data_IF_332910189273
#
_entry.id   IF_332910189273
#
_cell.length_a   1.000
_cell.length_b   1.000
_cell.length_c   1.000
_cell.angle_alpha   90.00
_cell.angle_beta   90.00
_cell.angle_gamma   90.00
#
_symmetry.space_group_name_H-M   'P 1'
#
loop_
_entity.id
_entity.type
_entity.pdbx_description
1 polymer ?
#
# COMPACT_ATOMS: atom_id res chain seq x y z
N UNK A 1 9.80 44.83 -68.01
CA UNK A 1 8.84 43.96 -67.52
C UNK A 1 9.31 43.92 -66.07
N UNK A 2 8.52 44.09 -64.60
CA UNK A 2 8.85 44.82 -63.39
C UNK A 2 8.82 43.18 -62.58
N UNK A 3 10.13 43.13 -62.20
CA UNK A 3 10.43 42.28 -60.89
C UNK A 3 10.54 43.33 -60.14
N UNK A 4 9.23 43.94 -59.55
CA UNK A 4 9.02 45.04 -57.91
C UNK A 4 7.88 44.61 -57.65
N UNK A 5 8.05 43.09 -56.67
CA UNK A 5 6.82 43.34 -55.79
C UNK A 5 6.63 42.04 -54.92
N UNK A 6 8.20 41.34 -55.05
CA UNK A 6 8.37 40.27 -53.68
C UNK A 6 8.98 41.02 -52.17
N UNK A 7 9.07 42.29 -52.32
CA UNK A 7 9.50 43.42 -50.89
C UNK A 7 8.51 43.38 -50.27
N UNK A 8 7.19 43.22 -50.14
CA UNK A 8 6.05 43.77 -48.94
C UNK A 8 5.97 42.89 -47.96
N UNK A 9 7.17 42.50 -47.26
CA UNK A 9 7.47 42.08 -46.22
C UNK A 9 6.18 42.05 -45.10
N UNK A 10 5.46 41.63 -44.38
CA UNK A 10 4.52 41.67 -43.58
C UNK A 10 4.70 42.77 -42.46
N UNK A 11 4.25 43.48 -42.30
CA UNK A 11 3.77 44.38 -41.93
C UNK A 11 2.53 44.44 -40.96
N UNK A 12 2.69 43.27 -39.87
CA UNK A 12 1.85 42.89 -38.98
C UNK A 12 2.88 42.60 -37.94
N UNK A 13 3.41 43.43 -36.98
CA UNK A 13 3.78 42.75 -35.52
C UNK A 13 2.86 42.14 -35.16
N UNK A 14 3.52 40.47 -34.82
CA UNK A 14 2.85 39.70 -33.93
C UNK A 14 3.29 40.14 -32.52
N UNK A 15 1.84 40.83 -32.09
CA UNK A 15 2.01 41.67 -30.60
C UNK A 15 2.03 40.53 -29.62
N UNK A 16 3.22 39.81 -29.40
CA UNK A 16 3.48 38.95 -28.49
C UNK A 16 3.33 39.37 -27.28
N UNK A 17 2.45 38.88 -26.72
CA UNK A 17 2.09 39.18 -25.26
C UNK A 17 2.86 38.51 -24.10
N UNK A 18 4.21 39.20 -24.09
CA UNK A 18 5.37 39.16 -23.31
C UNK A 18 5.27 38.44 -21.58
N UNK A 19 4.21 39.43 -20.94
CA UNK A 19 3.48 39.27 -20.21
C UNK A 19 2.42 37.51 -20.04
N UNK A 20 2.22 36.86 -20.74
CA UNK A 20 1.23 35.73 -20.98
C UNK A 20 2.01 34.68 -20.99
N UNK A 21 3.29 35.37 -21.92
CA UNK A 21 4.14 34.09 -22.04
C UNK A 21 5.25 33.91 -21.20
N UNK A 22 5.44 34.76 -20.43
CA UNK A 22 6.27 34.62 -18.53
C UNK A 22 5.33 33.28 -18.04
N UNK A 23 4.21 33.74 -17.80
CA UNK A 23 3.17 33.32 -16.99
C UNK A 23 2.92 31.32 -17.69
N UNK A 24 2.91 31.21 -18.72
CA UNK A 24 2.66 30.06 -19.52
C UNK A 24 4.35 29.42 -19.12
N UNK A 25 5.15 30.16 -19.04
CA UNK A 25 6.45 29.58 -18.98
C UNK A 25 6.64 29.29 -17.53
N UNK A 26 6.54 29.87 -16.99
CA UNK A 26 6.35 29.66 -14.81
C UNK A 26 5.63 28.39 -14.56
N UNK A 27 4.29 27.85 -15.32
CA UNK A 27 3.43 27.34 -14.86
C UNK A 27 4.10 26.06 -15.60
N UNK A 28 4.58 26.22 -16.83
CA UNK A 28 5.29 25.01 -17.58
C UNK A 28 6.53 24.56 -16.72
N UNK A 29 7.26 25.51 -15.90
CA UNK A 29 8.54 24.49 -15.24
C UNK A 29 7.84 24.46 -13.85
N UNK A 30 6.66 25.06 -12.96
CA UNK A 30 6.27 24.30 -11.99
C UNK A 30 5.55 22.69 -12.16
N UNK A 31 5.09 23.31 -13.78
CA UNK A 31 4.52 21.54 -14.11
C UNK A 31 5.33 20.28 -14.22
N UNK A 32 6.65 20.64 -14.75
CA UNK A 32 7.75 19.94 -14.78
C UNK A 32 8.12 19.71 -13.29
N UNK A 33 8.34 20.38 -12.41
CA UNK A 33 9.56 20.22 -11.27
C UNK A 33 7.92 19.17 -10.47
N UNK A 34 6.47 19.85 -10.44
CA UNK A 34 5.32 18.17 -9.79
C UNK A 34 5.82 17.26 -10.65
N UNK A 35 5.86 17.38 -12.00
CA UNK A 35 5.95 15.81 -12.62
C UNK A 35 7.31 14.98 -11.79
N UNK A 36 8.34 15.80 -11.97
CA UNK A 36 10.11 15.00 -11.20
C UNK A 36 9.34 14.45 -9.79
N UNK A 37 9.13 15.56 -8.93
CA UNK A 37 8.61 14.58 -7.55
C UNK A 37 7.47 13.88 -7.32
N UNK A 38 6.21 13.59 -8.55
CA UNK A 38 5.50 12.40 -8.71
C UNK A 38 5.85 11.21 -8.97
N UNK A 39 7.33 11.36 -10.27
CA UNK A 39 7.89 9.75 -10.70
C UNK A 39 8.95 10.09 -9.63
N UNK A 40 9.43 10.49 -8.81
CA UNK A 40 10.51 10.30 -7.44
C UNK A 40 9.40 9.44 -6.75
N UNK A 41 8.38 9.90 -6.26
CA UNK A 41 7.54 9.37 -5.32
C UNK A 41 6.90 7.96 -5.69
N UNK A 42 7.02 8.03 -7.05
CA UNK A 42 6.47 6.31 -7.75
C UNK A 42 7.35 5.44 -8.02
N UNK A 43 8.88 6.13 -7.72
CA UNK A 43 10.14 5.29 -7.93
C UNK A 43 10.47 4.94 -6.42
N UNK A 44 9.69 5.39 -5.34
CA UNK A 44 9.96 5.49 -4.07
C UNK A 44 9.03 4.48 -3.77
N UNK A 45 8.25 3.99 -4.45
CA UNK A 45 7.18 3.19 -4.40
C UNK A 45 5.84 3.44 -3.50
N UNK A 46 5.02 4.67 -4.03
CA UNK A 46 4.48 5.07 -3.15
C UNK A 46 3.02 4.33 -4.02
N UNK A 47 2.97 4.03 -5.22
CA UNK A 47 1.72 3.23 -5.85
C UNK A 47 1.92 2.00 -5.79
N UNK A 48 3.07 1.31 -5.44
CA UNK A 48 3.60 -0.36 -5.40
C UNK A 48 4.08 -0.49 -4.15
N UNK A 49 4.84 -2.19 -4.00
CA UNK A 49 5.63 -2.64 -3.28
C UNK A 49 6.64 -2.08 -2.47
N UNK A 50 6.80 -0.62 -2.74
CA UNK A 50 7.90 -0.32 -2.33
C UNK A 50 8.22 0.34 -0.59
N UNK A 51 8.56 0.25 0.35
CA UNK A 51 9.06 0.85 1.43
C UNK A 51 8.14 1.90 2.00
N UNK A 52 7.71 2.97 0.84
CA UNK A 52 6.34 3.92 1.29
C UNK A 52 4.97 3.48 1.08
N UNK A 53 4.89 2.45 0.60
CA UNK A 53 3.42 1.60 0.66
C UNK A 53 3.30 0.53 2.09
N UNK A 54 4.97 -0.39 2.60
CA UNK A 54 4.75 -0.92 3.16
C UNK A 54 4.80 -0.32 5.09
N UNK A 55 4.23 -1.18 5.48
CA UNK A 55 4.04 -0.73 7.02
C UNK A 55 3.68 -1.53 8.44
N UNK A 56 4.39 -1.76 8.89
CA UNK A 56 4.44 -2.61 9.69
C UNK A 56 3.85 -1.80 11.42
N UNK A 57 3.15 -2.74 12.20
CA UNK A 57 2.66 -2.77 13.10
C UNK A 57 3.37 -3.55 14.16
N UNK A 58 3.27 -2.99 15.32
CA UNK A 58 4.19 -3.89 16.70
C UNK A 58 2.79 -3.86 17.75
N UNK A 59 2.70 -5.03 19.02
CA UNK A 59 1.56 -5.11 19.77
C UNK A 59 2.27 -3.90 21.05
N UNK A 60 2.15 -3.57 22.22
CA UNK A 60 3.19 -3.07 23.07
C UNK A 60 3.72 -3.66 23.66
N UNK A 61 3.79 -4.93 23.76
CA UNK A 61 4.79 -6.07 24.56
C UNK A 61 5.77 -6.63 23.14
N UNK A 62 5.56 -6.30 22.12
CA UNK A 62 6.49 -6.79 21.06
C UNK A 62 5.91 -7.86 20.89
N UNK A 63 4.82 -8.92 20.73
CA UNK A 63 4.69 -10.60 20.89
C UNK A 63 3.83 -10.33 19.33
N UNK A 64 3.11 -9.61 19.03
CA UNK A 64 3.06 -9.48 17.44
C UNK A 64 3.31 -8.35 17.00
N UNK A 65 3.97 -8.27 15.45
CA UNK A 65 4.55 -7.69 14.18
C UNK A 65 3.09 -8.15 13.34
N UNK A 66 2.82 -7.05 12.67
CA UNK A 66 2.42 -7.20 11.22
C UNK A 66 2.92 -6.07 10.52
N UNK A 67 3.46 -6.41 9.28
CA UNK A 67 3.53 -6.31 8.17
C UNK A 67 2.83 -6.13 6.72
N UNK A 68 2.00 -4.97 6.79
CA UNK A 68 1.11 -5.05 5.75
C UNK A 68 1.35 -3.66 4.66
N UNK A 69 0.73 -3.55 3.62
CA UNK A 69 0.73 -2.37 2.54
C UNK A 69 -0.52 -1.53 3.09
N UNK A 70 -0.04 -0.54 3.38
CA UNK A 70 -1.45 0.81 3.55
C UNK A 70 -2.30 1.29 2.48
N UNK A 71 -1.69 0.68 0.88
CA UNK A 71 -2.73 0.87 -0.51
C UNK A 71 -2.15 -0.41 -0.57
N UNK A 72 -3.65 -0.69 -1.11
CA UNK A 72 -3.65 -1.95 -2.35
C UNK A 72 -4.87 -1.58 -3.16
N UNK A 73 -4.70 -2.32 -4.18
CA UNK A 73 -5.99 -1.94 -5.41
C UNK A 73 -6.73 -3.43 -5.10
N UNK A 74 -8.10 -2.60 -5.65
CA UNK A 74 -9.61 -3.59 -5.50
C UNK A 74 -9.10 -5.12 -6.79
N UNK A 75 -9.20 -6.25 -5.82
CA UNK A 75 -8.62 -7.58 -6.92
C UNK A 75 -7.13 -7.89 -6.99
N UNK A 76 -6.40 -6.99 -6.01
CA UNK A 76 -4.68 -7.85 -6.21
C UNK A 76 -4.85 -8.27 -4.96
N UNK A 77 -3.72 -9.02 -5.77
CA UNK A 77 -3.46 -9.89 -4.16
C UNK A 77 -2.07 -9.47 -3.63
N UNK A 78 -2.66 -9.37 -1.72
CA UNK A 78 -1.80 -9.02 -1.40
C UNK A 78 -1.23 -9.52 -0.07
N UNK A 79 0.04 -9.19 0.39
CA UNK A 79 0.99 -10.07 1.44
C UNK A 79 0.75 -9.56 2.48
N UNK A 80 0.13 -9.88 3.61
CA UNK A 80 0.34 -10.34 4.79
C UNK A 80 1.23 -10.87 5.69
N UNK A 81 2.27 -10.47 6.33
CA UNK A 81 3.48 -11.51 7.55
C UNK A 81 3.27 -11.15 8.53
N UNK A 82 2.81 -12.11 9.74
CA UNK A 82 2.61 -11.92 10.74
C UNK A 82 3.67 -12.63 11.40
N UNK A 83 4.24 -11.72 12.62
CA UNK A 83 5.28 -12.37 13.70
C UNK A 83 4.52 -12.56 14.47
N UNK A 84 4.87 -13.71 15.43
CA UNK A 84 4.14 -14.03 16.48
C UNK A 84 5.17 -14.45 17.50
N UNK A 85 5.38 -14.22 19.16
CA UNK A 85 6.54 -14.62 20.17
C UNK A 85 5.44 -15.22 20.83
N UNK A 86 5.62 -16.66 20.99
CA UNK A 86 5.47 -17.48 21.92
C UNK A 86 5.82 -18.15 22.89
N UNK A 87 6.11 -19.48 23.33
CA UNK A 87 7.31 -20.10 24.43
C UNK A 87 7.92 -21.27 23.16
N UNK A 88 8.88 -21.95 23.33
CA UNK A 88 9.68 -22.25 22.23
C UNK A 88 9.12 -23.70 21.78
N UNK A 89 9.09 -24.25 20.88
CA UNK A 89 8.68 -25.47 20.46
C UNK A 89 7.16 -26.14 20.89
N UNK A 90 5.99 -24.54 21.13
CA UNK A 90 4.69 -24.80 21.76
C UNK A 90 4.05 -24.07 20.44
N UNK A 91 2.77 -24.10 20.83
CA UNK A 91 1.59 -23.40 19.96
C UNK A 91 1.21 -22.04 20.42
N UNK A 92 0.94 -21.21 19.16
CA UNK A 92 0.71 -19.96 19.51
C UNK A 92 -0.71 -19.74 19.00
N UNK A 93 -1.62 -18.72 19.58
CA UNK A 93 -2.97 -19.52 19.05
C UNK A 93 -3.39 -17.49 18.41
N UNK A 94 -3.43 -17.35 17.43
CA UNK A 94 -3.48 -15.76 16.39
C UNK A 94 -5.10 -15.95 15.96
N UNK A 95 -5.53 -14.80 17.05
CA UNK A 95 -6.55 -14.58 16.24
C UNK A 95 -6.58 -13.27 14.76
N UNK A 96 -7.28 -13.50 14.14
CA UNK A 96 -7.52 -12.24 13.03
C UNK A 96 -8.94 -12.00 12.81
N UNK A 97 -9.32 -10.41 13.12
CA UNK A 97 -10.62 -10.06 13.27
C UNK A 97 -10.64 -8.69 12.48
N UNK A 98 -11.17 -8.04 12.39
CA UNK A 98 -11.92 -6.96 11.49
C UNK A 98 -12.97 -6.38 9.80
N UNK A 99 -13.12 -5.37 9.70
CA UNK A 99 -13.59 -5.34 8.90
C UNK A 99 -12.80 -5.62 7.32
N UNK A 100 -11.27 -5.83 7.53
CA UNK A 100 -10.46 -6.45 6.55
C UNK A 100 -10.61 -8.00 5.99
N UNK A 101 -10.93 -8.73 6.75
CA UNK A 101 -11.62 -9.84 6.97
C UNK A 101 -13.19 -10.57 6.65
N UNK A 102 -13.77 -9.09 6.09
CA UNK A 102 -15.22 -9.46 6.19
C UNK A 102 -15.69 -9.85 4.76
N UNK A 103 -14.66 -9.32 3.53
CA UNK A 103 -15.17 -9.50 2.51
C UNK A 103 -13.59 -9.53 1.06
N UNK A 104 -13.11 -10.16 2.28
CA UNK A 104 -11.39 -11.19 1.83
C UNK A 104 -11.96 -12.47 1.12
N UNK A 105 -10.54 -12.80 0.14
CA UNK A 105 -10.62 -14.18 -0.16
C UNK A 105 -9.37 -14.69 0.35
N UNK A 106 -8.88 -15.42 1.40
CA UNK A 106 -7.56 -16.05 1.27
C UNK A 106 -6.83 -16.70 0.38
N UNK A 107 -6.11 -16.35 -0.20
CA UNK A 107 -5.50 -17.50 -1.61
C UNK A 107 -4.49 -18.55 -0.72
N UNK A 108 -3.49 -17.79 0.48
CA UNK A 108 -2.26 -18.75 0.46
C UNK A 108 -2.45 -18.44 2.08
N UNK A 109 -1.99 -19.46 2.66
CA UNK A 109 -1.34 -19.24 4.03
C UNK A 109 -0.31 -20.08 3.92
N UNK A 110 1.45 -19.63 5.02
CA UNK A 110 2.33 -20.22 4.72
C UNK A 110 3.09 -19.63 5.84
N UNK A 111 3.84 -20.72 6.67
CA UNK A 111 3.14 -22.48 6.79
C UNK A 111 1.75 -22.75 7.22
N UNK A 112 1.55 -23.59 6.57
CA UNK A 112 0.11 -24.28 6.80
C UNK A 112 -0.04 -24.53 8.30
N UNK A 113 -1.40 -23.15 8.85
CA UNK A 113 -1.45 -23.43 10.11
C UNK A 113 -1.55 -25.08 10.86
N UNK A 114 -0.97 -25.42 12.30
CA UNK A 114 -1.73 -26.86 12.85
C UNK A 114 -3.40 -26.80 13.15
N UNK A 115 -4.06 -25.93 13.50
CA UNK A 115 -5.42 -25.62 13.00
C UNK A 115 -6.11 -24.24 12.60
N UNK A 116 -6.84 -24.20 11.76
CA UNK A 116 -7.97 -23.01 11.32
C UNK A 116 -9.18 -23.35 11.52
N UNK A 117 -9.83 -22.53 12.68
CA UNK A 117 -11.00 -22.49 12.54
C UNK A 117 -11.83 -20.72 12.20
N UNK A 118 -12.55 -20.75 11.74
CA UNK A 118 -13.53 -19.51 11.20
C UNK A 118 -14.75 -19.14 11.94
N UNK A 119 -14.53 -17.92 12.98
CA UNK A 119 -15.54 -18.21 13.78
C UNK A 119 -16.48 -16.76 13.32
N UNK A 120 -17.39 -16.82 12.75
CA UNK A 120 -17.81 -15.54 12.10
C UNK A 120 -16.77 -14.77 11.52
N UNK A 121 -16.92 -13.76 11.52
CA UNK A 121 -15.46 -12.78 10.62
C UNK A 121 -14.48 -13.03 11.20
N UNK A 122 -14.00 -13.85 12.39
CA UNK A 122 -12.82 -13.98 12.63
C UNK A 122 -12.26 -15.17 12.41
N UNK A 123 -10.88 -15.10 12.55
CA UNK A 123 -9.75 -16.59 11.84
C UNK A 123 -9.12 -16.82 12.80
N UNK A 124 -9.29 -17.80 13.56
CA UNK A 124 -8.61 -18.19 14.84
C UNK A 124 -7.73 -19.46 13.75
N UNK A 125 -6.10 -19.16 14.15
CA UNK A 125 -4.47 -19.97 13.80
C UNK A 125 -4.32 -20.66 14.71
N UNK A 126 -4.21 -21.58 15.02
CA UNK A 126 -2.99 -22.33 15.59
C UNK A 126 -1.70 -22.54 14.84
N UNK A 127 -0.56 -21.54 15.38
CA UNK A 127 0.40 -22.27 14.74
C UNK A 127 1.18 -22.46 15.67
N UNK A 128 2.38 -23.20 14.88
CA UNK A 128 3.56 -23.78 15.89
C UNK A 128 4.74 -23.36 15.17
N UNK A 129 5.51 -22.81 17.12
CA UNK A 129 6.38 -21.86 17.08
C UNK A 129 7.72 -22.66 17.34
N UNK A 130 9.14 -22.14 16.68
CA UNK A 130 10.21 -22.51 16.51
C UNK A 130 11.00 -22.86 17.75
N UNK A 131 12.29 -23.39 17.75
CA UNK A 131 13.01 -23.45 18.98
C UNK A 131 13.27 -21.94 19.74
N UNK A 132 13.21 -20.56 19.17
CA UNK A 132 13.52 -19.39 19.90
C UNK A 132 12.16 -18.86 19.94
N UNK A 133 10.59 -19.60 20.29
CA UNK A 133 9.39 -19.66 20.02
C UNK A 133 8.79 -18.27 19.47
N UNK A 134 9.38 -18.65 17.84
CA UNK A 134 8.94 -17.72 17.06
C UNK A 134 7.77 -18.00 16.02
N UNK A 135 6.58 -17.91 15.72
CA UNK A 135 5.96 -18.51 14.63
C UNK A 135 5.85 -17.00 13.45
N UNK A 136 6.31 -17.91 12.31
CA UNK A 136 6.22 -17.06 11.13
C UNK A 136 4.47 -17.35 10.45
N UNK A 137 4.04 -16.08 9.80
CA UNK A 137 3.02 -16.31 8.82
C UNK A 137 2.61 -15.25 7.56
N UNK A 138 2.65 -16.53 6.30
CA UNK A 138 2.50 -15.56 5.22
C UNK A 138 0.93 -15.77 4.72
N UNK A 139 0.48 -14.53 4.88
CA UNK A 139 -0.90 -14.86 4.10
C UNK A 139 -0.96 -13.97 2.85
N UNK A 140 -1.46 -14.71 1.30
CA UNK A 140 -1.91 -13.99 0.99
C UNK A 140 -3.48 -13.52 0.75
N UNK A 141 -3.76 -12.43 0.16
CA UNK A 141 -4.85 -12.10 0.41
C UNK A 141 -5.29 -11.33 -0.66
N UNK A 142 -6.95 -11.76 -1.01
CA UNK A 142 -7.56 -10.64 -2.03
C UNK A 142 -8.72 -10.29 -1.55
N UNK A 143 -8.18 -8.87 -1.62
CA UNK A 143 -9.53 -8.03 -1.04
C UNK A 143 -10.73 -7.38 -2.30
N UNK A 144 -12.10 -7.89 -2.17
CA UNK A 144 -12.81 -7.29 -3.37
C UNK A 144 -13.94 -6.24 -3.28
N UNK A 145 -13.14 -5.60 -2.30
CA UNK A 145 -13.96 -4.12 -1.80
C UNK A 145 -12.85 -2.90 -2.23
N UNK A 146 -13.88 -1.58 -1.70
CA UNK A 146 -12.83 -0.52 -2.21
C UNK A 146 -13.28 0.12 -0.78
N UNK A 147 -12.03 1.06 -0.23
CA UNK A 147 -12.21 2.12 0.86
C UNK A 147 -11.20 1.81 1.72
N UNK A 148 -11.70 2.31 2.70
CA UNK A 148 -11.14 2.23 3.96
C UNK A 148 -10.99 0.71 4.76
N UNK A 149 -10.27 -0.25 5.50
CA UNK A 149 -10.28 -1.43 5.56
C UNK A 149 -9.93 -1.84 6.98
N UNK A 150 -9.90 -2.13 8.21
CA UNK A 150 -9.32 -2.57 9.47
C UNK A 150 -9.09 -3.68 9.54
N UNK A 151 -7.94 -4.29 10.48
CA UNK A 151 -7.86 -5.53 10.55
C UNK A 151 -7.25 -4.98 12.39
N UNK A 152 -7.08 -6.05 12.72
CA UNK A 152 -6.54 -6.27 14.15
C UNK A 152 -6.22 -8.24 14.30
N UNK A 153 -4.84 -8.06 14.71
CA UNK A 153 -3.98 -9.37 15.21
C UNK A 153 -4.23 -9.89 16.82
N UNK A 154 -4.44 -10.56 17.01
CA UNK A 154 -4.60 -10.73 18.24
C UNK A 154 -3.80 -12.31 18.86
N UNK A 155 -2.74 -11.81 19.84
CA UNK A 155 -2.21 -12.90 20.76
C UNK A 155 -2.78 -13.33 22.15
N UNK A 156 -3.18 -13.80 22.72
CA UNK A 156 -3.71 -13.69 24.17
C UNK A 156 -4.66 -12.46 24.55
N UNK A 157 -4.85 -11.99 25.92
CA UNK A 157 -5.28 -11.18 26.20
C UNK A 157 -5.04 -9.75 25.53
N UNK A 158 -3.19 -9.99 25.91
CA UNK A 158 -3.19 -8.30 26.20
C UNK A 158 -2.29 -8.21 24.93
N UNK A 159 -1.86 -8.96 23.82
CA UNK A 159 -0.86 -8.47 22.77
C UNK A 159 -1.89 -8.62 21.33
N UNK A 160 -1.93 -6.81 21.33
CA UNK A 160 -2.90 -6.52 20.28
C UNK A 160 -2.32 -5.97 19.29
N UNK A 161 -2.39 -5.68 18.05
CA UNK A 161 -2.21 -5.27 16.83
C UNK A 161 -3.69 -4.54 16.01
N UNK A 162 -3.24 -3.21 15.59
CA UNK A 162 -4.43 -3.00 14.58
C UNK A 162 -3.67 -2.54 13.96
N UNK A 163 -4.10 -2.65 12.66
CA UNK A 163 -3.47 -1.94 11.20
C UNK A 163 -4.66 -1.80 10.45
N UNK A 164 -4.41 -1.04 9.49
CA UNK A 164 -5.93 -0.16 8.36
C UNK A 164 -4.98 -0.39 7.07
N UNK A 165 -5.63 -0.82 6.09
CA UNK A 165 -5.72 -0.93 4.60
C UNK A 165 -6.47 0.63 3.77
N UNK A 166 -6.39 1.52 2.75
CA UNK A 166 -7.27 1.44 2.08
C UNK A 166 -6.76 1.16 0.62
N UNK A 167 -7.86 0.57 0.14
CA UNK A 167 -8.02 -0.37 -1.43
C UNK A 167 -8.93 0.52 -2.17
N UNK A 168 -8.46 0.69 -3.69
CA UNK A 168 -8.26 2.26 -4.40
C UNK A 168 -9.00 1.09 -5.01
N UNK A 169 -10.11 1.97 -6.51
CA UNK A 169 -10.59 1.27 -7.55
C UNK A 169 -9.86 0.51 -8.46
#
# INVERSE_FOLDING_TARGET
>A
MSTQDEGHSRQFPVSEDMRMQRGVWRFERFGWYALVIVVGLALAGLFGTGPLSQRTARSPDGRVEVEYARFTRNGAAEQLRIRVQGKPDDQATLLLDGSMFRDLTVETLQPQPLASLSQGQALLLHLGTDADGIAMLYMTLRNDGVGAFSGQARVGPNSVVRFSTFVYP
#
